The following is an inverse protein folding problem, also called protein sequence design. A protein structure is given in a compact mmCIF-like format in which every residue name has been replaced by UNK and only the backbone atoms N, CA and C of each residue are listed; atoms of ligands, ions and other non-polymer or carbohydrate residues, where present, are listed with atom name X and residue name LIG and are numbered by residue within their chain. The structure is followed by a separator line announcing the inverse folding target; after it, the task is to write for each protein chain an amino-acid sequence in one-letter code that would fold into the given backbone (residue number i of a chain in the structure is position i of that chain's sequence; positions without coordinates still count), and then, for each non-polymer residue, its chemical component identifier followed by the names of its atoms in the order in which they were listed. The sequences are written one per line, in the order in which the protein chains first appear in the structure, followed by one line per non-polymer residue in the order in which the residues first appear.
data_IF_093438598259
#
_entry.id   IF_093438598259
#
_cell.length_a   1.000
_cell.length_b   1.000
_cell.length_c   1.000
_cell.angle_alpha   90.00
_cell.angle_beta   90.00
_cell.angle_gamma   90.00
#
_symmetry.space_group_name_H-M   'P 1'
#
loop_
_entity.id
_entity.type
_entity.pdbx_description
1 polymer ?
#
# COMPACT_ATOMS: atom_id res chain seq x y z
N UNK A 1 51.74 -35.89 28.63
CA UNK A 1 52.00 -34.64 27.67
C UNK A 1 51.12 -35.53 26.03
N UNK A 2 50.31 -34.43 25.24
CA UNK A 2 49.43 -34.78 24.12
C UNK A 2 47.85 -34.75 25.05
N UNK A 3 46.99 -33.64 24.78
CA UNK A 3 45.93 -33.54 24.13
C UNK A 3 44.90 -32.44 24.86
N UNK A 4 45.23 -31.28 24.17
CA UNK A 4 44.88 -30.14 24.41
C UNK A 4 45.14 -28.92 23.20
N UNK A 5 44.11 -28.92 22.30
CA UNK A 5 44.23 -27.66 21.49
C UNK A 5 43.50 -28.48 19.94
N UNK A 6 42.16 -28.16 20.12
CA UNK A 6 41.40 -28.67 18.68
C UNK A 6 39.72 -27.85 19.10
N UNK A 7 39.84 -27.44 19.48
CA UNK A 7 37.98 -26.79 19.62
C UNK A 7 38.01 -25.34 19.23
N UNK A 8 38.57 -24.60 18.77
CA UNK A 8 38.37 -23.17 18.80
C UNK A 8 38.68 -22.78 17.27
N UNK A 9 37.79 -22.96 16.22
CA UNK A 9 37.91 -22.87 14.88
C UNK A 9 36.35 -22.81 14.07
N UNK A 10 35.46 -22.94 15.12
CA UNK A 10 34.07 -22.88 14.59
C UNK A 10 33.41 -22.30 14.11
N UNK A 11 33.58 -21.01 15.22
CA UNK A 11 32.49 -19.65 15.46
C UNK A 11 32.78 -18.84 14.55
N UNK A 12 32.62 -18.55 13.40
CA UNK A 12 32.77 -16.93 12.45
C UNK A 12 32.17 -17.47 11.24
N UNK A 13 31.35 -17.81 10.68
CA UNK A 13 30.64 -16.73 9.55
C UNK A 13 29.22 -16.65 9.49
N UNK A 14 28.54 -15.89 10.54
CA UNK A 14 27.19 -16.13 10.66
C UNK A 14 26.60 -14.42 10.86
N UNK A 15 27.40 -13.39 10.92
CA UNK A 15 27.12 -12.18 11.43
C UNK A 15 26.98 -10.92 10.60
N UNK A 16 27.18 -11.18 8.85
CA UNK A 16 27.51 -10.89 7.88
C UNK A 16 26.34 -10.76 6.58
N UNK A 17 25.08 -11.37 6.89
CA UNK A 17 23.75 -11.06 5.97
C UNK A 17 22.61 -10.67 6.43
N UNK A 18 22.38 -9.56 7.38
CA UNK A 18 21.49 -8.75 7.42
C UNK A 18 21.59 -7.05 7.81
N UNK A 19 22.45 -6.74 7.27
CA UNK A 19 22.59 -5.07 7.23
C UNK A 19 21.48 -4.53 6.17
N UNK A 20 20.49 -4.92 6.54
CA UNK A 20 19.48 -3.91 5.56
C UNK A 20 19.39 -3.08 5.56
N UNK A 21 19.92 -2.11 4.29
CA UNK A 21 19.84 -0.37 4.59
C UNK A 21 18.39 0.60 4.97
N UNK A 22 18.92 0.79 6.16
CA UNK A 22 18.14 1.90 7.15
C UNK A 22 17.61 2.94 6.43
N UNK A 23 16.13 2.91 5.45
CA UNK A 23 15.86 3.90 5.09
C UNK A 23 16.36 5.17 4.97
N UNK A 24 17.09 5.78 4.04
CA UNK A 24 17.38 7.28 4.26
C UNK A 24 16.27 8.16 5.04
N UNK A 25 15.98 8.93 5.99
CA UNK A 25 15.41 9.58 6.45
C UNK A 25 15.23 10.96 6.30
N UNK A 26 14.37 10.68 4.90
CA UNK A 26 13.82 12.03 4.88
C UNK A 26 13.49 13.08 5.61
N UNK A 27 13.97 14.67 5.67
CA UNK A 27 13.02 15.17 6.85
C UNK A 27 11.63 15.24 6.18
N UNK A 28 10.97 15.37 7.86
CA UNK A 28 9.50 14.69 8.49
C UNK A 28 9.00 16.09 7.04
N UNK A 29 8.18 15.55 6.34
CA UNK A 29 7.02 16.15 5.98
C UNK A 29 7.08 16.10 4.39
N UNK A 30 8.88 16.32 3.65
CA UNK A 30 8.78 15.80 2.37
C UNK A 30 8.97 14.33 2.24
N UNK A 31 7.54 14.17 1.04
CA UNK A 31 7.46 13.00 0.44
C UNK A 31 9.35 12.02 0.05
N UNK A 32 9.45 10.80 0.23
CA UNK A 32 10.74 10.27 -0.53
C UNK A 32 10.35 10.57 -1.82
N UNK A 33 11.75 10.29 -2.35
CA UNK A 33 12.26 9.86 -3.83
C UNK A 33 11.15 8.96 -4.76
N UNK A 34 10.96 7.70 -3.98
CA UNK A 34 9.71 6.71 -4.52
C UNK A 34 8.34 7.24 -4.46
N UNK A 35 8.26 7.76 -3.31
CA UNK A 35 6.95 8.04 -3.02
C UNK A 35 6.41 9.12 -3.77
N UNK A 36 7.56 9.87 -4.03
CA UNK A 36 6.89 11.07 -5.25
C UNK A 36 6.68 10.73 -6.80
N UNK A 37 7.80 9.29 -6.97
CA UNK A 37 7.39 9.08 -8.60
C UNK A 37 6.36 8.26 -8.42
N UNK A 38 5.89 7.41 -7.56
CA UNK A 38 4.43 6.46 -6.87
C UNK A 38 3.45 7.43 -6.94
N UNK A 39 3.14 8.78 -6.48
CA UNK A 39 2.46 9.94 -6.56
C UNK A 39 2.24 10.36 -8.28
N UNK A 40 3.19 10.72 -8.85
CA UNK A 40 3.48 10.94 -10.12
C UNK A 40 2.71 10.01 -11.05
N UNK A 41 2.75 8.72 -11.14
CA UNK A 41 2.57 7.66 -12.01
C UNK A 41 1.22 7.60 -11.71
N UNK A 42 1.01 7.31 -11.04
CA UNK A 42 -0.78 7.36 -10.25
C UNK A 42 -1.36 8.72 -10.89
N UNK A 43 -0.83 10.19 -10.50
CA UNK A 43 -1.90 10.33 -11.06
C UNK A 43 -1.97 10.82 -12.92
N UNK A 44 -0.32 9.95 -13.15
CA UNK A 44 -0.46 10.35 -14.76
C UNK A 44 -1.28 8.80 -15.72
N UNK A 45 -1.60 7.61 -14.59
CA UNK A 45 -1.85 6.39 -15.44
C UNK A 45 -3.27 6.84 -14.90
N UNK A 46 -4.15 7.67 -14.24
CA UNK A 46 -5.72 8.16 -14.39
C UNK A 46 -5.78 9.39 -15.11
N UNK A 47 -4.90 10.03 -15.43
CA UNK A 47 -5.21 11.09 -16.40
C UNK A 47 -5.37 9.39 -17.59
N UNK A 48 -4.29 9.15 -18.03
CA UNK A 48 -4.80 8.11 -19.08
C UNK A 48 -5.50 7.72 -19.52
N UNK A 49 -6.05 6.75 -18.44
CA UNK A 49 -7.65 6.11 -17.96
C UNK A 49 -8.50 7.10 -18.17
N UNK A 50 -8.68 8.29 -17.76
CA UNK A 50 -9.74 9.36 -18.19
C UNK A 50 -9.64 9.61 -19.17
N UNK A 51 -8.64 9.91 -19.80
CA UNK A 51 -8.22 10.66 -21.34
C UNK A 51 -8.64 9.46 -22.50
N UNK A 52 -8.83 8.22 -22.04
CA UNK A 52 -9.51 7.22 -22.90
C UNK A 52 -10.97 6.58 -22.72
N UNK A 53 -11.72 7.32 -21.59
CA UNK A 53 -12.85 6.70 -21.20
C UNK A 53 -12.86 5.67 -20.42
N UNK A 54 -11.97 4.86 -19.84
CA UNK A 54 -12.23 3.97 -18.92
C UNK A 54 -12.08 4.14 -17.10
N UNK A 55 -13.04 5.02 -16.73
CA UNK A 55 -12.83 5.68 -15.37
C UNK A 55 -12.93 4.10 -14.63
N UNK A 56 -13.51 3.45 -14.84
CA UNK A 56 -13.19 1.62 -14.23
C UNK A 56 -11.95 1.50 -13.98
N UNK A 57 -11.21 1.57 -14.80
CA UNK A 57 -9.78 1.29 -14.30
C UNK A 57 -8.98 1.89 -13.55
N UNK A 58 -9.78 2.96 -13.30
CA UNK A 58 -8.92 4.19 -11.59
C UNK A 58 -8.98 3.40 -10.46
N UNK A 59 -9.69 2.84 -9.75
CA UNK A 59 -9.97 2.17 -8.95
C UNK A 59 -9.04 0.46 -9.08
N UNK A 60 -8.22 0.40 -10.36
CA UNK A 60 -7.72 -0.82 -10.07
C UNK A 60 -6.18 -0.43 -9.56
N UNK A 61 -5.54 0.62 -9.68
CA UNK A 61 -4.38 1.38 -9.73
C UNK A 61 -4.11 1.51 -8.13
N UNK A 62 -3.22 1.00 -7.79
CA UNK A 62 -2.47 0.86 -6.25
C UNK A 62 -1.34 2.17 -6.26
N UNK A 63 -1.71 3.33 -5.68
CA UNK A 63 -1.65 4.70 -5.58
C UNK A 63 -0.87 4.78 -3.68
N UNK A 64 -1.17 3.62 -3.40
CA UNK A 64 -0.42 3.74 -1.91
C UNK A 64 0.72 3.93 -1.49
N UNK A 65 1.54 4.21 -1.27
CA UNK A 65 2.90 4.19 -0.79
C UNK A 65 4.31 4.58 -1.01
N UNK A 66 5.47 4.05 -0.81
CA UNK A 66 6.39 4.16 -1.62
C UNK A 66 6.75 2.71 -2.43
N UNK A 67 5.74 2.13 -2.91
CA UNK A 67 6.29 0.87 -3.46
C UNK A 67 5.60 0.66 -5.09
N UNK A 68 7.03 1.55 -5.55
CA UNK A 68 6.90 0.96 -7.23
C UNK A 68 6.70 0.11 -7.96
N UNK A 69 7.37 -0.99 -7.85
CA UNK A 69 6.69 -2.33 -8.22
C UNK A 69 5.22 -3.07 -7.89
N UNK A 70 4.83 -2.28 -6.77
CA UNK A 70 3.39 -2.84 -6.60
C UNK A 70 2.39 -2.09 -7.61
N UNK A 71 2.56 -0.59 -7.86
CA UNK A 71 1.88 0.61 -8.50
C UNK A 71 2.59 -0.41 -10.13
N UNK A 72 3.90 -0.79 -10.24
CA UNK A 72 3.87 -1.44 -11.76
C UNK A 72 3.56 -2.65 -12.11
N UNK A 73 2.69 -3.95 -10.98
CA UNK A 73 2.04 -4.76 -10.76
C UNK A 73 0.69 -4.38 -11.07
N UNK A 74 -0.17 -3.12 -10.44
CA UNK A 74 -1.53 -2.88 -10.88
C UNK A 74 -1.92 -2.45 -12.15
N UNK A 75 -0.33 -1.80 -12.78
CA UNK A 75 -0.39 -1.46 -14.20
C UNK A 75 -0.34 -2.09 -15.70
N UNK A 76 -0.14 -3.61 -15.19
CA UNK A 76 0.31 -4.77 -16.28
C UNK A 76 -0.38 -5.26 -16.58
N UNK A 77 -1.73 -5.58 -15.92
CA UNK A 77 -3.11 -6.20 -16.61
C UNK A 77 -3.70 -5.31 -17.56
N UNK A 78 -3.16 -3.78 -17.70
CA UNK A 78 -4.34 -3.03 -18.30
C UNK A 78 -4.32 -3.60 -19.90
N UNK A 79 -5.24 -2.74 -20.68
CA UNK A 79 -5.65 -2.61 -22.04
C UNK A 79 -5.22 -1.73 -22.91
N UNK A 80 -4.80 -0.71 -21.79
CA UNK A 80 -4.43 0.73 -22.31
C UNK A 80 -2.69 0.74 -22.52
N UNK A 81 -2.29 -0.29 -22.36
CA UNK A 81 -0.92 -0.37 -22.19
C UNK A 81 0.19 0.48 -21.88
N UNK A 82 -0.61 0.69 -20.74
CA UNK A 82 -0.06 2.35 -19.94
C UNK A 82 1.89 1.59 -19.23
N UNK A 83 1.30 0.56 -18.56
CA UNK A 83 2.71 -0.13 -18.54
C UNK A 83 3.88 -0.34 -19.79
N UNK A 84 3.45 -0.87 -20.42
CA UNK A 84 4.60 -1.48 -21.73
C UNK A 84 5.09 -0.15 -22.22
N UNK A 85 4.36 0.86 -23.02
CA UNK A 85 4.42 2.09 -23.66
C UNK A 85 4.65 3.15 -22.82
N UNK A 86 4.33 3.65 -21.43
CA UNK A 86 4.55 4.67 -20.72
C UNK A 86 5.67 4.13 -20.09
N UNK A 87 5.11 3.63 -18.67
CA UNK A 87 5.94 3.21 -17.76
C UNK A 87 7.22 2.31 -18.08
N UNK A 88 7.04 1.22 -18.59
CA UNK A 88 8.49 0.30 -18.78
C UNK A 88 9.93 1.27 -19.81
N UNK A 89 9.81 1.95 -20.83
CA UNK A 89 10.15 2.38 -21.30
C UNK A 89 11.00 3.81 -20.44
N UNK A 90 10.08 4.44 -19.87
CA UNK A 90 10.49 5.70 -18.98
C UNK A 90 11.37 4.60 -17.73
N UNK A 91 11.18 3.97 -16.31
CA UNK A 91 11.53 3.71 -15.42
C UNK A 91 12.64 2.61 -15.48
N UNK A 92 12.56 1.44 -16.50
CA UNK A 92 12.89 0.40 -16.27
C UNK A 92 14.40 0.74 -17.03
N UNK A 93 15.15 1.28 -18.01
CA UNK A 93 16.34 2.19 -18.26
C UNK A 93 17.09 2.78 -17.34
N UNK A 94 15.99 3.48 -16.48
CA UNK A 94 16.47 4.37 -15.55
C UNK A 94 16.96 5.70 -16.35
N UNK A 95 17.93 5.84 -17.39
CA UNK A 95 18.09 6.55 -18.48
C UNK A 95 18.29 8.27 -17.85
N UNK A 96 16.98 8.27 -17.99
CA UNK A 96 16.23 9.91 -17.74
C UNK A 96 16.73 10.15 -16.30
N UNK A 97 17.24 10.02 -15.14
CA UNK A 97 17.95 10.31 -14.01
C UNK A 97 19.96 9.66 -13.86
N UNK A 98 20.26 9.90 -15.22
CA UNK A 98 21.71 9.95 -15.29
C UNK A 98 22.31 11.28 -14.92
N UNK A 99 22.88 11.68 -14.20
CA UNK A 99 23.57 12.62 -13.72
C UNK A 99 22.68 13.84 -13.32
N UNK A 100 21.86 12.84 -12.78
CA UNK A 100 20.79 14.15 -11.96
C UNK A 100 21.06 13.69 -10.35
N UNK A 101 21.44 14.79 -9.43
CA UNK A 101 21.81 14.80 -7.96
C UNK A 101 20.90 15.14 -7.57
N UNK A 102 19.83 15.93 -7.44
CA UNK A 102 19.10 16.17 -6.55
C UNK A 102 17.48 15.83 -6.87
N UNK A 103 16.78 15.42 -5.89
CA UNK A 103 15.52 14.78 -5.87
C UNK A 103 14.65 15.41 -7.04
N UNK A 104 14.09 16.81 -7.14
CA UNK A 104 13.67 17.78 -8.07
C UNK A 104 14.33 17.39 -9.43
N UNK A 105 15.18 17.81 -9.53
CA UNK A 105 16.17 17.59 -10.61
C UNK A 105 15.88 16.02 -11.63
N UNK A 106 15.64 14.67 -10.50
CA UNK A 106 15.02 13.30 -10.99
C UNK A 106 13.31 13.34 -11.35
N UNK A 107 12.96 14.15 -10.58
CA UNK A 107 11.11 14.12 -10.45
C UNK A 107 11.03 15.26 -11.86
N UNK A 108 11.53 16.39 -11.96
CA UNK A 108 11.53 16.58 -13.30
C UNK A 108 11.13 16.07 -14.21
N UNK A 109 12.58 15.64 -14.15
CA UNK A 109 12.97 14.93 -15.67
C UNK A 109 12.14 13.77 -15.96
N UNK A 110 11.56 12.91 -14.75
CA UNK A 110 10.51 11.79 -14.97
C UNK A 110 8.98 12.78 -15.39
N UNK A 111 8.61 14.29 -15.02
CA UNK A 111 7.59 13.89 -15.33
C UNK A 111 7.40 15.09 -17.08
N UNK A 112 9.01 15.06 -17.52
CA UNK A 112 9.39 15.82 -18.90
C UNK A 112 9.33 14.67 -19.91
N UNK A 113 9.77 13.56 -19.36
CA UNK A 113 9.63 12.10 -20.50
C UNK A 113 7.91 11.79 -20.07
N UNK A 114 7.55 11.90 -19.52
CA UNK A 114 6.05 11.45 -19.09
C UNK A 114 5.48 12.61 -20.26
N UNK A 115 5.26 13.59 -19.90
CA UNK A 115 4.78 14.75 -20.86
C UNK A 115 5.02 14.79 -22.30
N UNK A 116 6.27 14.53 -22.50
CA UNK A 116 7.22 14.02 -24.23
C UNK A 116 6.36 12.79 -24.54
N UNK A 117 6.17 11.62 -24.30
CA UNK A 117 5.67 10.93 -24.13
C UNK A 117 3.81 10.76 -24.54
N UNK A 118 3.31 11.66 -23.39
CA UNK A 118 1.91 11.77 -23.97
C UNK A 118 2.00 12.80 -25.27
N UNK A 119 2.49 13.94 -25.18
CA UNK A 119 2.37 14.73 -26.47
C UNK A 119 2.53 14.08 -27.33
N UNK A 120 3.39 12.84 -27.61
CA UNK A 120 3.79 12.06 -29.05
C UNK A 120 2.71 11.11 -29.28
N UNK A 121 1.89 11.20 -28.81
CA UNK A 121 0.71 10.12 -29.03
C UNK A 121 -0.05 10.88 -30.19
N UNK A 122 -0.44 9.91 -31.49
CA UNK A 122 -1.30 10.55 -32.43
C UNK A 122 -2.89 10.80 -32.01
N UNK A 123 -2.83 10.12 -31.00
CA UNK A 123 -4.86 10.53 -30.38
C UNK A 123 -5.07 11.77 -29.77
N UNK A 124 -3.71 12.50 -28.98
CA UNK A 124 -3.48 13.48 -27.86
C UNK A 124 -3.49 14.50 -29.30
N UNK A 125 -2.58 14.24 -30.55
CA UNK A 125 -1.90 15.16 -31.68
C UNK A 125 -3.09 16.27 -32.17
N UNK A 126 -4.08 14.97 -32.85
CA UNK A 126 -5.16 15.06 -33.05
C UNK A 126 -6.65 15.92 -32.43
N UNK A 127 -6.47 16.07 -31.32
CA UNK A 127 -7.40 16.63 -30.27
C UNK A 127 -7.09 17.86 -29.33
N UNK A 128 -7.35 18.96 -30.18
CA UNK A 128 -6.83 20.24 -28.91
C UNK A 128 -7.90 20.12 -27.50
N UNK A 129 -8.84 19.73 -27.25
CA UNK A 129 -8.96 19.44 -26.03
C UNK A 129 -8.03 18.45 -25.09
N UNK A 130 -8.00 17.41 -25.86
CA UNK A 130 -6.91 16.61 -24.94
C UNK A 130 -5.98 17.28 -24.87
N UNK A 131 -4.74 17.66 -25.88
CA UNK A 131 -4.00 18.68 -25.24
C UNK A 131 -3.83 19.63 -24.42
N UNK A 132 -4.75 20.66 -24.57
CA UNK A 132 -5.00 21.59 -22.87
C UNK A 132 -4.99 20.27 -21.97
N UNK A 133 -5.97 19.55 -21.95
CA UNK A 133 -6.14 18.43 -20.52
C UNK A 133 -4.85 17.83 -20.38
N UNK A 134 -4.03 18.02 -21.01
CA UNK A 134 -1.94 17.28 -21.07
C UNK A 134 -1.51 18.42 -20.70
N UNK A 135 -1.87 19.84 -20.77
CA UNK A 135 -0.88 21.20 -20.03
C UNK A 135 -1.51 21.16 -18.68
N UNK A 136 -2.89 21.03 -18.50
CA UNK A 136 -3.30 20.99 -16.80
C UNK A 136 -2.15 19.83 -16.34
N UNK A 137 -2.41 18.45 -16.73
CA UNK A 137 -1.09 17.47 -16.07
C UNK A 137 -0.26 17.76 -15.90
N UNK A 138 0.62 18.71 -16.79
CA UNK A 138 2.45 18.90 -17.07
C UNK A 138 1.86 20.23 -15.86
N UNK A 139 0.99 21.32 -15.71
CA UNK A 139 1.38 22.29 -14.56
C UNK A 139 1.32 21.19 -13.35
N UNK A 140 -0.17 20.71 -13.44
CA UNK A 140 -0.11 19.82 -11.65
C UNK A 140 1.16 19.49 -11.11
N UNK A 141 1.66 18.62 -11.89
CA UNK A 141 2.94 17.53 -11.76
C UNK A 141 4.25 18.28 -11.72
N UNK A 142 4.60 19.62 -12.39
CA UNK A 142 5.16 20.42 -12.50
C UNK A 142 5.11 21.11 -10.83
N UNK A 143 4.02 21.83 -10.44
CA UNK A 143 3.87 22.26 -8.86
C UNK A 143 4.39 21.17 -8.05
N UNK A 144 3.64 19.62 -8.26
CA UNK A 144 4.05 18.57 -7.29
C UNK A 144 5.48 18.79 -6.91
N UNK A 145 6.31 18.71 -8.16
CA UNK A 145 7.86 18.78 -7.98
C UNK A 145 8.15 19.70 -7.16
N UNK A 146 7.49 21.13 -7.29
CA UNK A 146 7.83 22.32 -6.49
C UNK A 146 7.87 22.77 -5.15
N UNK A 147 6.37 21.97 -4.62
CA UNK A 147 6.00 22.06 -3.60
C UNK A 147 5.48 20.92 -2.72
N UNK A 148 5.89 20.08 -3.19
CA UNK A 148 5.33 18.89 -2.67
C UNK A 148 4.09 18.51 -2.22
N UNK A 149 2.92 19.12 -2.73
CA UNK A 149 1.81 19.54 -2.05
C UNK A 149 1.32 18.20 -2.81
N UNK A 150 0.72 17.47 -2.10
CA UNK A 150 0.37 15.62 -2.76
C UNK A 150 -1.34 15.71 -4.07
N UNK A 151 -1.07 15.32 -4.73
CA UNK A 151 -1.74 15.31 -6.22
C UNK A 151 -2.97 15.01 -5.36
N UNK A 152 -3.96 15.65 -5.71
CA UNK A 152 -5.21 15.67 -5.04
C UNK A 152 -5.84 14.70 -6.62
N UNK A 153 -7.53 14.57 -6.35
CA UNK A 153 -7.78 14.21 -7.37
C UNK A 153 -7.75 15.12 -8.56
N UNK A 154 -6.73 14.74 -9.33
CA UNK A 154 -6.53 15.65 -10.43
C UNK A 154 -7.99 16.26 -11.76
N UNK A 155 -9.19 15.08 -11.23
CA UNK A 155 -10.43 16.24 -11.90
C UNK A 155 -10.68 16.82 -11.98
N UNK A 156 -10.20 17.82 -10.75
CA UNK A 156 -11.06 19.12 -10.13
C UNK A 156 -10.13 19.82 -10.66
N UNK A 157 -8.68 19.65 -11.23
CA UNK A 157 -7.92 20.96 -12.11
C UNK A 157 -8.68 20.47 -14.19
N UNK A 158 -9.07 19.12 -14.76
CA UNK A 158 -9.17 18.94 -15.72
C UNK A 158 -10.43 19.64 -16.33
N UNK A 159 -10.96 20.73 -15.54
CA UNK A 159 -12.10 21.37 -16.12
C UNK A 159 -11.84 23.25 -16.32
N UNK A 160 -11.57 23.33 -17.66
CA UNK A 160 -11.61 24.80 -17.98
C UNK A 160 -12.63 25.42 -17.34
N UNK A 161 -12.50 26.29 -17.22
CA UNK A 161 -13.92 27.41 -16.45
C UNK A 161 -14.02 27.99 -18.15
N UNK A 162 -15.02 27.65 -18.59
CA UNK A 162 -15.84 27.90 -20.02
C UNK A 162 -15.68 26.65 -20.95
N UNK A 163 -16.84 26.33 -21.60
CA UNK A 163 -17.99 26.20 -21.97
C UNK A 163 -19.12 25.10 -22.14
N UNK A 164 -19.95 25.31 -22.21
CA UNK A 164 -21.23 24.60 -22.76
C UNK A 164 -21.21 23.80 -23.85
N UNK A 165 -21.89 22.20 -23.66
CA UNK A 165 -22.80 21.62 -24.65
C UNK A 165 -22.79 20.02 -24.81
N UNK A 166 -23.40 19.23 -24.07
CA UNK A 166 -23.76 18.44 -24.43
C UNK A 166 -22.61 17.29 -25.50
N UNK A 167 -22.50 15.91 -24.68
CA UNK A 167 -22.09 14.94 -25.19
C UNK A 167 -22.55 13.61 -24.39
N UNK A 168 -23.59 13.00 -24.16
CA UNK A 168 -24.23 11.53 -23.85
C UNK A 168 -23.27 10.62 -23.88
N UNK A 169 -23.25 9.96 -22.58
CA UNK A 169 -22.71 8.84 -21.66
C UNK A 169 -22.88 7.39 -22.60
N UNK A 170 -21.71 7.12 -23.55
CA UNK A 170 -21.90 6.19 -25.01
C UNK A 170 -21.55 4.77 -24.09
N UNK A 171 -22.04 3.81 -23.91
CA UNK A 171 -21.69 2.42 -23.69
C UNK A 171 -20.47 1.99 -24.10
N UNK A 172 -19.53 1.41 -23.51
CA UNK A 172 -18.92 0.14 -23.82
C UNK A 172 -18.85 -0.61 -25.00
N UNK A 173 -18.21 0.34 -25.92
CA UNK A 173 -17.83 0.18 -27.25
C UNK A 173 -16.61 0.01 -27.66
N UNK A 174 -15.02 -0.37 -28.01
CA UNK A 174 -13.98 0.19 -28.31
C UNK A 174 -14.10 1.23 -29.29
N UNK A 175 -13.88 3.01 -29.56
CA UNK A 175 -13.98 3.59 -30.80
C UNK A 175 -13.22 3.89 -31.25
N UNK A 176 -13.61 4.41 -32.58
CA UNK A 176 -12.80 4.32 -34.00
C UNK A 176 -11.22 4.86 -33.79
N UNK A 177 -11.18 5.50 -32.58
CA UNK A 177 -9.58 5.96 -32.40
C UNK A 177 -8.37 4.59 -31.68
N UNK A 178 -8.93 3.68 -30.98
CA UNK A 178 -8.30 2.44 -30.66
C UNK A 178 -7.92 1.73 -31.84
N UNK A 179 -8.68 1.55 -32.98
CA UNK A 179 -8.22 1.13 -34.09
C UNK A 179 -6.98 1.64 -34.62
N UNK A 180 -7.09 2.85 -35.04
CA UNK A 180 -6.10 3.80 -35.11
C UNK A 180 -4.60 3.42 -34.81
N UNK A 181 -4.76 3.60 -33.41
CA UNK A 181 -3.34 3.19 -32.94
C UNK A 181 -3.22 1.98 -32.75
N UNK A 182 -3.79 1.01 -32.97
CA UNK A 182 -3.25 -0.58 -33.22
C UNK A 182 -2.86 -0.94 -34.84
N UNK A 183 -3.44 -0.05 -35.33
CA UNK A 183 -3.37 -0.10 -36.75
C UNK A 183 -1.58 0.84 -36.90
N UNK A 184 -1.49 1.83 -36.89
CA UNK A 184 0.01 2.93 -36.51
C UNK A 184 0.97 1.95 -35.78
N UNK A 185 0.70 1.37 -34.98
CA UNK A 185 1.30 0.21 -34.43
C UNK A 185 2.16 -1.13 -34.89
N UNK A 186 0.67 -1.84 -35.79
CA UNK A 186 1.25 -2.52 -37.27
C UNK A 186 2.32 -2.23 -37.96
N UNK A 187 2.11 -0.57 -38.16
CA UNK A 187 2.86 -0.53 -39.61
C UNK A 187 4.42 0.44 -39.16
N UNK A 188 4.61 0.65 -37.91
CA UNK A 188 5.47 1.14 -37.18
C UNK A 188 6.44 -0.52 -37.22
N UNK A 189 6.06 -1.64 -37.15
CA UNK A 189 7.27 -2.85 -36.64
C UNK A 189 6.46 -3.75 -37.55
N UNK A 190 7.39 -3.83 -39.28
CA UNK A 190 6.76 -4.99 -39.90
C UNK A 190 7.28 -6.35 -39.44
N UNK A 191 7.42 -6.29 -38.49
CA UNK A 191 8.53 -8.04 -38.54
C UNK A 191 7.89 -8.94 -37.06
N UNK A 192 6.55 -8.26 -36.97
CA UNK A 192 5.56 -9.37 -36.19
C UNK A 192 4.36 -9.59 -36.77
N UNK A 193 4.01 -10.84 -37.36
CA UNK A 193 2.66 -11.27 -37.66
C UNK A 193 3.00 -11.08 -39.32
N UNK A 194 3.84 -11.26 -40.48
CA UNK A 194 3.67 -12.09 -41.59
C UNK A 194 2.78 -13.70 -41.56
N UNK A 195 1.36 -13.45 -42.09
CA UNK A 195 1.06 -14.75 -42.46
C UNK A 195 1.47 -15.41 -43.51
N UNK A 196 2.08 -16.85 -43.29
CA UNK A 196 2.69 -17.21 -44.78
C UNK A 196 1.83 -17.59 -45.42
N UNK A 197 2.28 -16.79 -46.29
CA UNK A 197 1.94 -16.40 -47.79
C UNK A 197 2.86 -17.71 -48.50
N UNK A 198 1.48 -18.10 -49.44
CA UNK A 198 2.40 -19.26 -50.53
C UNK A 198 3.41 -18.80 -50.96
N UNK A 199 4.56 -19.99 -50.26
CA UNK A 199 5.34 -19.88 -51.04
C UNK A 199 5.32 -21.56 -52.27
N UNK A 200 5.67 -21.31 -53.42
CA UNK A 200 5.21 -22.93 -54.57
C UNK A 200 6.13 -24.00 -54.16
N UNK A 201 5.27 -25.29 -54.38
CA UNK A 201 5.70 -26.30 -53.73
C UNK A 201 7.58 -26.94 -54.17
N UNK A 202 8.04 -27.36 -52.99
CA UNK A 202 9.35 -27.44 -53.23
C UNK A 202 8.70 -29.25 -52.73
N UNK A 203 9.29 -29.75 -53.49
CA UNK A 203 9.50 -31.23 -53.27
C UNK A 203 9.78 -31.91 -51.89
N UNK A 204 10.84 -31.11 -51.31
CA UNK A 204 11.58 -32.17 -49.95
C UNK A 204 10.91 -31.37 -48.83
N UNK A 205 9.39 -30.61 -49.01
CA UNK A 205 8.73 -30.44 -47.80
C UNK A 205 8.16 -31.43 -47.30
N UNK A 206 7.94 -32.44 -47.81
CA UNK A 206 6.80 -33.52 -47.57
C UNK A 206 7.30 -34.33 -46.05
N UNK A 207 8.70 -34.56 -45.61
CA UNK A 207 8.76 -34.86 -44.61
C UNK A 207 9.00 -34.27 -43.48
N UNK A 208 9.35 -33.06 -43.93
CA UNK A 208 9.43 -32.00 -42.42
C UNK A 208 7.66 -31.68 -42.19
N UNK A 209 7.06 -31.76 -43.17
CA UNK A 209 5.46 -31.62 -42.29
C UNK A 209 4.84 -32.22 -42.00
N UNK A 210 5.38 -34.38 -42.14
CA UNK A 210 5.15 -35.21 -41.42
C UNK A 210 4.93 -35.65 -40.33
N UNK A 211 6.61 -35.12 -39.82
CA UNK A 211 6.87 -34.96 -38.46
C UNK A 211 6.70 -33.71 -37.22
N UNK A 212 6.67 -32.62 -38.39
CA UNK A 212 6.50 -31.13 -37.55
C UNK A 212 4.82 -30.71 -36.79
N UNK A 213 3.81 -31.81 -37.66
CA UNK A 213 2.63 -31.68 -37.81
C UNK A 213 2.25 -32.15 -36.55
N UNK A 214 2.33 -33.53 -36.16
CA UNK A 214 2.33 -34.72 -34.68
C UNK A 214 3.09 -33.67 -33.75
N UNK A 215 4.09 -33.43 -33.93
CA UNK A 215 4.99 -32.66 -32.77
C UNK A 215 4.51 -31.36 -32.42
N UNK A 216 3.87 -30.39 -33.69
CA UNK A 216 3.10 -29.53 -33.13
C UNK A 216 1.86 -29.75 -32.15
N UNK A 217 1.30 -30.70 -32.47
CA UNK A 217 0.02 -31.01 -32.01
C UNK A 217 0.53 -31.63 -30.35
N UNK A 218 1.67 -32.58 -30.38
CA UNK A 218 1.68 -32.96 -29.02
C UNK A 218 2.57 -31.51 -27.94
N UNK A 219 3.24 -30.38 -28.71
CA UNK A 219 3.21 -29.30 -27.92
C UNK A 219 2.02 -28.18 -28.01
N UNK A 220 1.07 -28.16 -28.46
CA UNK A 220 -0.02 -27.83 -28.72
C UNK A 220 -0.64 -27.99 -27.21
N UNK A 221 -0.96 -29.63 -26.91
CA UNK A 221 -1.52 -30.08 -25.70
C UNK A 221 -1.25 -30.15 -24.68
N UNK A 222 0.30 -30.26 -24.71
CA UNK A 222 0.96 -29.13 -23.63
C UNK A 222 1.32 -28.30 -23.06
N UNK A 223 1.40 -27.89 -23.78
CA UNK A 223 0.78 -25.82 -23.62
C UNK A 223 -0.73 -25.72 -22.99
N UNK A 224 -1.46 -26.32 -23.62
CA UNK A 224 -2.86 -25.92 -22.83
C UNK A 224 -2.80 -26.82 -22.04
N UNK A 225 -2.38 -27.86 -21.79
CA UNK A 225 -2.49 -28.67 -20.14
C UNK A 225 -1.49 -27.35 -19.03
N UNK A 226 -0.50 -26.50 -19.55
CA UNK A 226 0.36 -26.38 -18.40
C UNK A 226 -0.25 -25.08 -18.19
N UNK A 227 -1.39 -24.18 -19.28
CA UNK A 227 -1.72 -23.28 -19.32
C UNK A 227 -2.90 -23.43 -17.81
N UNK A 228 -3.64 -24.41 -18.49
CA UNK A 228 -4.91 -25.34 -17.10
C UNK A 228 -4.33 -24.72 -15.85
N UNK A 229 -3.45 -25.71 -15.62
CA UNK A 229 -2.73 -25.85 -14.30
C UNK A 229 -2.29 -24.35 -13.73
N UNK A 230 -1.57 -23.56 -14.60
CA UNK A 230 -1.66 -21.88 -13.95
C UNK A 230 -2.67 -21.58 -13.48
N UNK A 231 -3.93 -21.47 -14.25
CA UNK A 231 -5.09 -20.87 -14.17
C UNK A 231 -6.02 -21.38 -12.84
N UNK A 232 -5.43 -22.57 -12.86
CA UNK A 232 -6.23 -23.08 -11.07
C UNK A 232 -5.84 -22.50 -10.31
N UNK A 233 -4.47 -22.53 -10.29
CA UNK A 233 -3.14 -21.97 -9.40
C UNK A 233 -3.31 -20.68 -8.59
N UNK A 234 -3.33 -19.93 -10.46
CA UNK A 234 -3.78 -18.54 -9.49
C UNK A 234 -5.31 -18.72 -9.22
N UNK A 235 -6.04 -19.06 -9.14
CA UNK A 235 -7.37 -19.48 -8.83
C UNK A 235 -7.31 -19.59 -7.37
N UNK A 236 -6.49 -20.73 -7.27
CA UNK A 236 -6.72 -20.86 -5.63
C UNK A 236 -5.59 -19.95 -4.97
N UNK A 237 -4.73 -19.39 -5.00
CA UNK A 237 -3.72 -18.13 -4.63
C UNK A 237 -4.57 -17.18 -5.01
N UNK A 238 -5.72 -16.51 -5.71
CA UNK A 238 -6.30 -15.45 -5.05
C UNK A 238 -7.11 -15.61 -4.11
N UNK A 239 -8.04 -16.80 -4.09
CA UNK A 239 -8.80 -17.31 -2.72
C UNK A 239 -8.16 -17.66 -1.53
N UNK A 240 -6.72 -18.01 -1.64
CA UNK A 240 -6.36 -17.53 -0.43
C UNK A 240 -5.97 -16.15 0.16
N UNK A 241 -5.70 -15.62 -1.12
CA UNK A 241 -5.42 -14.28 -0.34
C UNK A 241 -6.77 -13.44 0.43
N UNK A 242 -7.80 -13.73 -0.41
CA UNK A 242 -9.37 -13.52 -0.12
C UNK A 242 -9.39 -13.71 1.54
N UNK A 243 -9.20 -15.17 1.90
CA UNK A 243 -9.48 -15.42 3.12
C UNK A 243 -8.53 -14.79 3.75
N UNK A 244 -6.98 -14.40 3.67
CA UNK A 244 -6.06 -13.80 5.09
C UNK A 244 -6.61 -12.57 4.97
N UNK A 245 -7.19 -11.59 3.84
CA UNK A 245 -7.48 -10.11 3.89
C UNK A 245 -8.60 -10.34 4.37
N UNK A 246 -9.72 -11.22 4.48
CA UNK A 246 -11.02 -11.41 5.42
C UNK A 246 -10.59 -11.38 6.72
N UNK A 247 -10.13 -12.53 7.31
CA UNK A 247 -9.57 -12.18 8.50
C UNK A 247 -8.54 -11.60 9.11
N UNK A 248 -7.95 -10.63 8.34
CA UNK A 248 -7.20 -9.18 8.51
C UNK A 248 -8.73 -8.28 8.94
N UNK A 249 -9.33 -8.00 7.97
CA UNK A 249 -10.31 -6.78 8.21
C UNK A 249 -11.30 -7.36 9.17
N UNK A 250 -11.64 -8.80 9.15
CA UNK A 250 -12.36 -9.05 10.63
C UNK A 250 -11.94 -8.47 12.07
N UNK A 251 -10.32 -8.95 12.17
CA UNK A 251 -9.47 -8.80 13.26
C UNK A 251 -9.73 -7.20 13.22
N UNK A 252 -9.39 -6.62 12.67
CA UNK A 252 -9.55 -4.81 12.42
C UNK A 252 -10.59 -4.20 12.98
N UNK A 253 -11.76 -5.07 12.64
CA UNK A 253 -12.97 -4.21 12.80
C UNK A 253 -12.97 -4.85 14.24
N UNK A 254 -12.54 -5.92 14.75
CA UNK A 254 -13.10 -6.55 16.18
C UNK A 254 -11.79 -5.68 16.66
N UNK A 255 -10.89 -5.20 16.78
CA UNK A 255 -9.97 -3.75 17.53
C UNK A 255 -10.99 -2.52 17.59
N UNK A 256 -11.00 -2.17 16.31
CA UNK A 256 -11.83 -1.04 16.65
C UNK A 256 -12.90 -1.16 17.90
N UNK A 257 -14.24 -1.97 17.50
CA UNK A 257 -14.78 -2.25 18.40
C UNK A 257 -14.29 -2.17 19.97
N UNK A 258 -13.83 -3.02 20.35
CA UNK A 258 -12.87 -3.34 21.25
C UNK A 258 -12.36 -1.84 21.82
N UNK A 259 -11.53 -1.09 21.25
CA UNK A 259 -10.83 0.44 21.34
C UNK A 259 -12.07 1.55 21.75
N UNK A 260 -13.16 1.13 20.81
CA UNK A 260 -14.96 1.88 21.31
C UNK A 260 -15.09 1.84 22.62
N UNK A 261 -15.53 0.31 23.24
CA UNK A 261 -15.26 -0.25 24.28
C UNK A 261 -14.80 0.51 25.63
N UNK A 262 -13.68 0.26 25.42
CA UNK A 262 -12.11 0.95 26.34
C UNK A 262 -12.67 2.29 26.17
N UNK A 263 -12.63 3.32 25.04
CA UNK A 263 -12.90 4.21 25.43
C UNK A 263 -14.20 4.80 26.22
N UNK A 264 -15.57 4.63 26.16
CA UNK A 264 -16.36 4.40 26.81
C UNK A 264 -16.34 4.04 28.24
N UNK A 265 -15.93 2.85 28.56
CA UNK A 265 -15.26 2.93 29.90
C UNK A 265 -14.44 3.47 30.87
N UNK A 266 -13.56 3.98 30.18
CA UNK A 266 -12.79 5.49 30.21
C UNK A 266 -13.40 6.83 30.69
N UNK A 267 -14.35 6.91 29.88
CA UNK A 267 -15.02 8.06 30.12
C UNK A 267 -16.30 7.71 31.32
N UNK A 268 -16.68 6.56 31.75
CA UNK A 268 -17.86 6.32 32.64
C UNK A 268 -16.78 6.03 33.67
N UNK A 269 -15.46 5.60 33.80
CA UNK A 269 -14.82 5.84 34.82
C UNK A 269 -14.31 7.38 35.47
N UNK A 270 -14.16 8.18 34.53
CA UNK A 270 -14.00 9.60 34.42
C UNK A 270 -15.28 10.02 35.11
N UNK A 271 -16.24 9.97 34.92
CA UNK A 271 -17.66 10.27 35.14
C UNK A 271 -17.82 9.94 37.08
N UNK A 272 -17.53 8.93 37.21
CA UNK A 272 -17.28 8.67 38.96
C UNK A 272 -16.46 9.18 39.49
N UNK A 273 -15.06 9.29 39.14
CA UNK A 273 -14.16 9.78 39.73
C UNK A 273 -14.52 11.78 40.26
N UNK A 274 -15.11 12.00 38.99
CA UNK A 274 -15.71 13.56 39.40
C UNK A 274 -16.59 13.42 40.26
N UNK A 275 -17.54 12.14 39.88
CA UNK A 275 -18.81 12.67 41.49
C UNK A 275 -18.28 12.27 42.44
N UNK A 276 -17.42 11.46 42.51
CA UNK A 276 -16.73 11.09 44.11
C UNK A 276 -15.88 12.36 44.73
N UNK A 277 -15.34 13.37 43.60
CA UNK A 277 -14.84 14.88 44.24
C UNK A 277 -15.44 15.75 44.52
N UNK A 278 -17.25 15.51 43.67
CA UNK A 278 -17.86 16.79 44.07
C UNK A 278 -18.61 15.93 45.05
N UNK A 279 -19.05 14.76 45.69
CA UNK A 279 -19.28 14.85 47.12
C UNK A 279 -18.38 14.76 48.20
N UNK A 280 -17.12 14.50 48.23
CA UNK A 280 -16.05 14.85 48.94
C UNK A 280 -16.43 16.72 48.91
N UNK A 281 -15.94 18.14 47.91
CA UNK A 281 -16.81 19.60 48.16
C UNK A 281 -17.59 19.57 49.02
N UNK A 282 -18.83 19.15 49.05
CA UNK A 282 -19.98 19.12 49.28
C UNK A 282 -19.53 18.82 50.79
N UNK A 283 -19.28 17.28 50.98
CA UNK A 283 -18.71 17.33 52.66
C UNK A 283 -18.23 18.28 53.48
N UNK A 284 -17.27 19.48 52.75
CA UNK A 284 -16.38 19.65 52.66
C UNK A 284 -17.20 21.69 53.37
N UNK A 285 -18.69 21.54 53.13
CA UNK A 285 -19.07 23.22 53.63
C UNK A 285 -19.69 22.95 54.64
N UNK A 286 -19.28 24.29 55.81
CA UNK A 286 -19.24 24.31 57.18
C UNK A 286 -21.30 24.67 57.67
N UNK A 287 -21.31 23.17 58.45
CA UNK A 287 -22.21 23.32 59.28
C UNK A 287 -21.63 23.94 60.38
N UNK A 288 -23.06 24.50 61.25
CA UNK A 288 -22.67 25.49 62.52
C UNK A 288 -22.28 24.55 63.37
N UNK A 289 -21.19 24.99 64.22
CA UNK A 289 -20.46 25.04 65.43
C UNK A 289 -21.14 24.46 66.54
N UNK A 290 -21.21 23.13 67.22
CA UNK A 290 -20.73 23.92 68.88
C UNK A 290 -19.49 23.22 68.74
N UNK A 291 -18.88 23.69 69.59
CA UNK A 291 -17.57 23.84 70.80
C UNK A 291 -16.69 22.79 70.31
N UNK A 292 -15.65 22.96 70.23
CA UNK A 292 -14.69 21.91 70.02
C UNK A 292 -14.34 20.65 71.13
N UNK A 293 -13.83 19.79 70.91
CA UNK A 293 -13.23 19.14 71.61
C UNK A 293 -12.34 18.59 70.98
N UNK A 294 -10.87 19.58 71.82
CA UNK A 294 -9.56 19.50 71.56
C UNK A 294 -9.03 18.09 70.73
N UNK A 295 -8.59 18.10 69.95
CA UNK A 295 -7.56 16.65 69.61
C UNK A 295 -8.40 16.14 68.01
N UNK A 296 -7.76 16.30 67.16
CA UNK A 296 -7.73 15.44 65.65
C UNK A 296 -6.25 15.42 65.37
N UNK A 297 -6.00 14.57 66.03
CA UNK A 297 -4.65 13.49 65.83
C UNK A 297 -3.77 13.81 64.55
N UNK A 298 -2.77 14.69 64.96
CA UNK A 298 -1.48 14.14 64.58
C UNK A 298 -0.95 13.20 64.56
N UNK A 299 -1.02 12.54 63.62
CA UNK A 299 -0.30 10.69 63.22
C UNK A 299 0.96 10.81 64.22
N UNK A 300 1.03 9.91 65.14
CA UNK A 300 2.35 9.81 65.21
C UNK A 300 3.21 10.04 64.65
N UNK A 301 4.82 9.86 65.10
CA UNK A 301 5.56 9.31 63.56
C UNK A 301 5.84 8.06 63.36
N UNK A 302 5.60 7.23 64.86
CA UNK A 302 5.12 5.69 64.78
C UNK A 302 4.03 5.18 63.66
N UNK A 303 3.00 6.00 64.14
CA UNK A 303 2.13 5.51 63.26
C UNK A 303 1.86 6.08 61.55
N UNK A 304 2.57 6.96 61.36
CA UNK A 304 2.83 7.46 59.94
C UNK A 304 4.07 6.22 59.51
N UNK A 305 4.98 5.42 59.80
CA UNK A 305 5.80 4.65 59.33
C UNK A 305 5.47 3.60 59.08
N UNK A 306 3.78 3.26 60.17
CA UNK A 306 3.39 1.67 60.16
C UNK A 306 2.24 2.02 58.88
N UNK A 307 1.46 3.21 58.43
CA UNK A 307 0.83 3.44 57.38
C UNK A 307 1.83 3.29 55.88
N UNK A 308 3.02 3.90 56.04
CA UNK A 308 4.05 3.51 54.86
C UNK A 308 4.57 2.15 54.47
N UNK A 309 4.46 1.76 55.76
CA UNK A 309 4.63 0.13 55.50
C UNK A 309 3.50 -0.54 55.30
N UNK A 310 2.42 -0.22 55.29
CA UNK A 310 1.10 -1.22 54.59
C UNK A 310 0.58 -0.74 53.33
N UNK A 311 0.83 0.30 53.35
CA UNK A 311 0.52 1.06 51.85
C UNK A 311 1.76 0.31 50.70
N UNK A 312 3.03 0.34 51.18
CA UNK A 312 4.07 -0.66 50.34
C UNK A 312 3.58 -1.60 50.29
N UNK A 313 3.08 -2.49 51.30
CA UNK A 313 2.84 -4.19 51.06
C UNK A 313 1.31 -4.25 50.29
N UNK A 314 0.59 -3.13 50.43
CA UNK A 314 -0.42 -3.57 49.32
C UNK A 314 0.07 -2.59 48.46
N UNK A 315 0.84 -2.13 48.01
CA UNK A 315 1.05 -1.75 46.25
C UNK A 315 1.71 -3.14 45.66
N UNK A 316 3.12 -3.99 46.50
CA UNK A 316 3.32 -4.99 46.22
C UNK A 316 2.47 -5.91 45.87
N UNK A 317 1.69 -6.13 46.34
CA UNK A 317 0.28 -6.88 46.51
C UNK A 317 -0.28 -7.43 45.35
N UNK A 318 -0.46 -5.71 45.18
CA UNK A 318 -1.25 -5.19 43.83
C UNK A 318 -0.47 -5.54 42.39
N UNK A 319 1.24 -5.21 42.74
CA UNK A 319 1.46 -5.23 41.63
C UNK A 319 1.72 -6.55 41.57
N UNK A 320 1.84 -7.66 42.42
CA UNK A 320 2.11 -9.15 42.11
C UNK A 320 0.71 -9.26 40.92
N UNK A 321 -0.42 -9.39 41.54
CA UNK A 321 -1.66 -9.21 41.42
C UNK A 321 -1.77 -9.07 39.77
N UNK A 322 -1.47 -7.60 39.49
CA UNK A 322 -1.06 -6.91 38.21
C UNK A 322 -0.31 -8.48 37.47
N UNK A 323 1.26 -8.58 37.75
CA UNK A 323 1.65 -9.41 36.76
C UNK A 323 1.05 -10.73 36.81
N UNK A 324 0.38 -11.04 37.67
CA UNK A 324 -0.24 -12.66 37.26
C UNK A 324 -1.75 -12.48 36.36
N UNK A 325 -1.90 -11.30 36.06
CA UNK A 325 -3.01 -11.22 35.08
C UNK A 325 -2.69 -10.57 33.84
N UNK A 326 -1.39 -9.98 33.76
CA UNK A 326 -0.76 -9.49 32.38
C UNK A 326 -1.01 -10.37 31.08
N UNK A 327 -0.57 -11.57 31.42
CA UNK A 327 -0.57 -12.67 30.73
C UNK A 327 -1.90 -13.06 29.98
N UNK A 328 -2.63 -13.05 30.47
CA UNK A 328 -4.53 -13.37 30.33
C UNK A 328 -5.08 -12.13 29.41
N UNK A 329 -4.89 -11.06 30.03
CA UNK A 329 -5.14 -9.67 29.16
C UNK A 329 -4.50 -9.59 28.35
N UNK A 330 -3.01 -9.75 27.88
CA UNK A 330 -2.71 -9.97 26.65
C UNK A 330 -2.93 -11.09 25.80
N UNK A 331 -3.12 -12.09 26.27
CA UNK A 331 -4.10 -12.92 25.63
C UNK A 331 -5.59 -13.03 24.58
N UNK A 332 -6.48 -12.13 25.95
CA UNK A 332 -7.59 -11.73 25.41
C UNK A 332 -7.48 -10.33 23.99
N UNK A 333 -6.45 -9.28 24.64
CA UNK A 333 -6.21 -8.66 23.27
C UNK A 333 -5.62 -8.92 22.30
N UNK A 334 -4.95 -9.89 22.01
CA UNK A 334 -4.46 -10.63 20.44
C UNK A 334 -5.88 -11.90 20.25
N UNK A 335 -7.05 -11.83 20.65
CA UNK A 335 -7.79 -12.54 20.10
C UNK A 335 -7.91 -13.96 19.79
N UNK A 336 -6.62 -14.61 21.26
CA UNK A 336 -6.43 -16.35 21.54
C UNK A 336 -7.19 -16.43 21.49
N UNK A 337 -8.22 -17.58 21.66
CA UNK A 337 -8.99 -18.47 22.36
C UNK A 337 -8.53 -19.51 23.59
N UNK A 338 -9.30 -19.17 24.82
CA UNK A 338 -8.83 -19.69 25.87
C UNK A 338 -8.09 -20.83 25.69
N UNK A 339 -6.87 -20.99 26.20
CA UNK A 339 -6.25 -22.64 26.26
C UNK A 339 -6.96 -23.49 27.31
N UNK A 340 -7.55 -24.32 27.13
CA UNK A 340 -8.56 -25.36 27.98
C UNK A 340 -7.25 -25.64 29.33
N UNK A 341 -8.27 -25.09 30.33
CA UNK A 341 -7.58 -25.90 31.56
C UNK A 341 -7.40 -27.43 32.00
N UNK A 342 -5.90 -27.84 31.20
CA UNK A 342 -5.69 -28.96 31.91
C UNK A 342 -5.91 -29.02 33.56
N UNK A 343 -6.78 -29.58 34.37
CA UNK A 343 -7.38 -29.21 35.85
C UNK A 343 -7.43 -31.03 35.82
N UNK A 344 -6.04 -31.69 36.62
CA UNK A 344 -6.62 -32.81 36.97
C UNK A 344 -7.52 -32.81 38.24
#
# INVERSE_FOLDING_TARGET
MMFRRFSLLLALPLSLLTARPAPAQTPLGQPSLDEAKVQIWCATARFVYDDAGRAGLKRTVRCAGADLPALAASLRPDSLRVFSLLYQPIESRGAIYQGKKTTGARLGALVKSIVQKLKASPARRRDPARLARLQALETALTNYVASGTPLGDVPAAMVPATADTTATAGNGAPGPAEAAEAQAVRDANPGALTPPGAAAPSATASLLDRFAAPLALILGILSLVLYVMLRISLGQWRRQQRRETLSATHAAAAAKTAAEQAAAAVADATARVKRAEALVLAAGAPSETPAPPAAAELLTPTQRLEVERLVSQRVDEEMDWLRGQLPGLLAAAAGAPPAPNTAE
#
